data_IF_329322634620
#
_entry.id   IF_329322634620
#
_cell.length_a   1.000
_cell.length_b   1.000
_cell.length_c   1.000
_cell.angle_alpha   90.00
_cell.angle_beta   90.00
_cell.angle_gamma   90.00
#
_symmetry.space_group_name_H-M   'P 1'
#
loop_
_entity.id
_entity.type
_entity.pdbx_description
1 polymer ?
#
# COMPACT_ATOMS: atom_id res chain seq x y z
N UNK A 1 -10.26 5.93 -12.89
CA UNK A 1 -8.82 5.22 -12.09
C UNK A 1 -7.79 5.57 -12.95
N UNK A 2 -6.33 5.74 -12.12
CA UNK A 2 -5.42 5.90 -12.64
C UNK A 2 -4.49 4.79 -11.58
N UNK A 3 -3.84 3.78 -12.26
CA UNK A 3 -3.14 2.91 -11.79
C UNK A 3 -1.18 3.45 -11.84
N UNK A 4 -0.79 3.54 -10.65
CA UNK A 4 0.47 4.00 -11.50
C UNK A 4 1.56 3.01 -10.15
N UNK A 5 2.33 2.26 -10.81
CA UNK A 5 3.41 1.47 -10.65
C UNK A 5 4.17 2.26 -10.03
N UNK A 6 5.18 2.21 -9.04
CA UNK A 6 6.62 2.68 -8.69
C UNK A 6 7.15 1.75 -8.42
N UNK A 7 8.06 1.30 -9.43
CA UNK A 7 9.06 -0.28 -9.54
C UNK A 7 10.57 0.52 -9.43
N UNK A 8 11.74 -0.89 -9.24
CA UNK A 8 13.15 -0.26 -9.53
C UNK A 8 13.49 -1.74 -8.56
N UNK A 9 15.30 -1.93 -9.35
CA UNK A 9 15.53 -3.11 -9.56
C UNK A 9 16.12 -3.03 -8.66
N UNK A 10 16.76 -2.07 -7.67
CA UNK A 10 17.39 -2.32 -6.31
C UNK A 10 16.88 -1.67 -4.78
N UNK A 11 17.33 -2.81 -4.18
CA UNK A 11 16.75 -2.13 -2.80
C UNK A 11 17.26 -0.63 -2.60
N UNK A 12 16.71 0.31 -1.30
CA UNK A 12 17.26 1.11 -1.01
C UNK A 12 17.25 2.56 -1.61
N UNK A 13 16.53 2.49 -3.66
CA UNK A 13 16.56 3.42 -4.36
C UNK A 13 14.85 4.36 -3.38
N UNK A 14 14.56 4.11 -2.74
CA UNK A 14 13.79 4.99 -2.22
C UNK A 14 12.50 4.87 -2.84
N UNK A 15 11.99 3.98 -3.22
CA UNK A 15 10.61 3.09 -3.81
C UNK A 15 9.21 3.56 -2.79
N UNK A 16 9.45 2.93 -1.76
CA UNK A 16 8.28 3.59 -0.80
C UNK A 16 8.37 4.70 -0.25
N UNK A 17 10.07 5.49 -0.52
CA UNK A 17 9.58 6.93 0.05
C UNK A 17 8.67 7.47 -0.80
N UNK A 18 9.12 7.61 -2.19
CA UNK A 18 8.77 7.91 -3.57
C UNK A 18 7.18 7.78 -3.44
N UNK A 19 6.69 6.31 -3.22
CA UNK A 19 5.14 5.52 -3.08
C UNK A 19 4.52 6.90 -1.70
N UNK A 20 5.05 7.03 -0.79
CA UNK A 20 4.22 7.06 0.40
C UNK A 20 4.34 8.68 -0.23
N UNK A 21 5.09 9.56 -0.13
CA UNK A 21 4.99 11.24 -0.37
C UNK A 21 4.22 11.70 -1.86
N UNK A 22 4.18 10.55 -2.94
CA UNK A 22 3.32 11.09 -3.82
C UNK A 22 2.00 10.53 -3.38
N UNK A 23 1.52 9.74 -3.07
CA UNK A 23 0.08 9.38 -2.44
C UNK A 23 -0.52 10.49 -1.01
N UNK A 24 0.75 10.61 -0.13
CA UNK A 24 0.07 11.91 0.55
C UNK A 24 -0.03 13.08 -0.42
N UNK A 25 0.67 13.12 -1.18
CA UNK A 25 0.49 14.66 -1.92
C UNK A 25 -0.94 14.33 -2.52
N UNK A 26 -1.31 13.37 -3.14
CA UNK A 26 -2.59 13.02 -3.93
C UNK A 26 -4.08 13.61 -3.22
N UNK A 27 -3.60 12.52 -2.10
CA UNK A 27 -4.27 12.43 -0.89
C UNK A 27 -4.70 13.74 -0.09
N UNK A 28 -3.61 14.97 0.09
CA UNK A 28 -3.84 16.11 0.54
C UNK A 28 -4.48 17.14 -0.60
N UNK A 29 -4.39 17.12 -2.09
CA UNK A 29 -4.83 17.90 -3.21
C UNK A 29 -5.81 17.11 -2.92
N UNK A 30 -6.60 16.57 -2.19
CA UNK A 30 -8.18 16.17 -2.42
C UNK A 30 -8.73 15.31 -3.35
N UNK A 31 -7.80 14.46 -3.88
CA UNK A 31 -7.98 13.20 -4.78
C UNK A 31 -8.44 11.82 -3.46
N UNK A 32 -9.27 11.16 -4.09
CA UNK A 32 -9.59 9.77 -3.45
C UNK A 32 -8.24 8.69 -4.47
N UNK A 33 -7.36 8.76 -3.09
CA UNK A 33 -5.43 7.94 -3.29
C UNK A 33 -5.86 6.56 -2.94
N UNK A 34 -5.79 5.20 -2.63
CA UNK A 34 -5.12 4.47 -2.40
C UNK A 34 -3.48 3.73 -2.65
N UNK A 35 -2.90 3.83 -1.44
CA UNK A 35 -1.59 3.50 -1.95
C UNK A 35 -1.30 1.60 -1.24
N UNK A 36 -0.96 0.88 -2.05
CA UNK A 36 -0.71 -0.33 -1.66
C UNK A 36 1.09 -0.67 -1.75
N UNK A 37 0.97 -1.16 -0.65
CA UNK A 37 2.22 -1.97 -0.58
C UNK A 37 2.61 -3.51 -1.25
N UNK A 38 3.36 -3.50 -2.11
CA UNK A 38 3.32 -4.35 -3.00
C UNK A 38 4.89 -5.25 -2.69
N UNK A 39 5.65 -4.81 -1.87
CA UNK A 39 6.65 -4.99 -1.31
C UNK A 39 6.75 -6.22 -0.35
N UNK A 40 6.88 -7.42 -0.46
CA UNK A 40 6.89 -8.67 -0.10
C UNK A 40 8.14 -8.77 0.83
N UNK A 41 9.08 -8.12 0.11
CA UNK A 41 10.68 -8.45 0.77
C UNK A 41 10.62 -7.41 2.40
N UNK A 42 10.25 -6.38 2.15
CA UNK A 42 10.45 -4.98 3.01
C UNK A 42 8.72 -4.12 3.39
N UNK A 43 7.72 -4.59 3.82
CA UNK A 43 6.79 -3.96 3.84
C UNK A 43 6.77 -2.60 4.50
N UNK A 44 6.77 -1.43 3.88
CA UNK A 44 7.13 0.19 4.54
C UNK A 44 6.39 1.16 4.25
N UNK A 45 4.98 0.57 3.62
CA UNK A 45 3.94 1.87 3.76
C UNK A 45 3.84 2.17 5.09
N UNK A 46 3.45 1.25 6.16
CA UNK A 46 2.64 1.45 7.55
C UNK A 46 3.71 2.43 8.31
N UNK A 47 5.02 2.52 8.01
CA UNK A 47 5.89 2.94 8.39
C UNK A 47 6.04 4.62 8.40
N UNK A 48 5.41 4.87 7.56
CA UNK A 48 4.86 6.12 7.22
C UNK A 48 3.58 6.83 7.48
N UNK A 49 2.90 5.49 7.25
CA UNK A 49 1.35 6.46 7.60
C UNK A 49 0.72 4.92 8.46
N UNK A 50 0.71 5.27 9.78
CA UNK A 50 0.34 4.39 11.07
C UNK A 50 -1.70 4.19 10.54
N UNK A 51 -1.12 2.98 10.26
CA UNK A 51 -2.93 2.31 10.27
C UNK A 51 -3.86 2.25 11.66
N UNK A 52 -4.65 3.21 11.11
CA UNK A 52 -6.09 3.07 12.70
C UNK A 52 -6.56 1.78 12.50
N UNK A 53 -6.31 0.65 11.52
CA UNK A 53 -7.41 -0.28 11.48
C UNK A 53 -6.01 -1.47 10.46
N UNK A 54 -5.60 -1.87 11.56
CA UNK A 54 -4.80 -3.38 11.14
C UNK A 54 -6.19 -4.55 10.50
N UNK A 55 -6.08 -4.92 9.41
CA UNK A 55 -6.68 -6.10 8.43
C UNK A 55 -6.15 -7.12 9.65
N UNK A 56 -7.69 -8.13 9.14
CA UNK A 56 -7.05 -9.21 10.24
C UNK A 56 -5.76 -10.37 8.79
N UNK A 57 -5.74 -9.72 7.77
CA UNK A 57 -5.33 -10.55 6.86
C UNK A 57 -4.73 -9.71 5.79
N UNK A 58 -3.45 -9.89 5.03
CA UNK A 58 -2.59 -9.21 4.17
C UNK A 58 -2.96 -8.79 3.15
N UNK A 59 -2.19 -8.66 2.11
CA UNK A 59 -2.37 -8.56 0.69
C UNK A 59 -1.96 -10.00 0.27
N UNK A 60 -1.60 -11.20 0.55
CA UNK A 60 -1.05 -12.17 0.29
C UNK A 60 -2.54 -13.20 0.39
N UNK A 61 -3.38 -13.35 1.37
CA UNK A 61 -4.26 -13.96 1.55
C UNK A 61 -5.52 -13.12 0.64
N UNK A 62 -5.62 -11.95 0.39
CA UNK A 62 -6.23 -10.78 -0.64
C UNK A 62 -6.38 -11.66 -2.22
N UNK A 63 -4.85 -11.74 -2.07
CA UNK A 63 -4.97 -12.23 -3.65
C UNK A 63 -4.98 -14.05 -3.82
N UNK A 64 -5.01 -14.39 -2.74
CA UNK A 64 -5.22 -15.92 -3.00
C UNK A 64 -6.62 -16.30 -2.47
N UNK A 65 -7.53 -15.48 -1.95
CA UNK A 65 -8.78 -15.25 -2.32
C UNK A 65 -9.09 -16.17 -0.90
N UNK A 66 -8.25 -16.58 -0.28
CA UNK A 66 -8.12 -17.72 1.02
C UNK A 66 -8.96 -16.54 2.27
N UNK A 67 -9.64 -15.68 2.24
CA UNK A 67 -10.33 -14.95 3.08
C UNK A 67 -11.67 -14.35 1.89
N UNK A 68 -13.34 -14.59 3.09
CA UNK A 68 -14.02 -13.64 2.20
C UNK A 68 -13.99 -12.42 2.35
N UNK A 69 -13.82 -11.78 1.74
CA UNK A 69 -13.70 -10.10 1.68
C UNK A 69 -14.93 -9.18 1.55
N UNK A 70 -16.15 -10.39 2.17
CA UNK A 70 -17.72 -9.62 2.31
C UNK A 70 -18.17 -9.47 3.66
N UNK A 71 -17.14 -10.32 4.47
CA UNK A 71 -17.38 -10.69 6.06
C UNK A 71 -16.43 -10.39 6.27
N UNK A 72 -16.07 -9.05 6.67
CA UNK A 72 -15.26 -8.57 7.67
C UNK A 72 -15.11 -8.69 9.16
N UNK A 73 -15.13 -9.79 9.65
CA UNK A 73 -15.09 -9.87 11.13
C UNK A 73 -13.73 -9.57 11.34
#
# INVERSE_FOLDING_TARGET
MQVISIISTEGGEGKSTHAANLSGFLADAGLKTLLIDGDYAQPTASSYYSLRYEAPCGLYELLMQTVDLNAPE
#
